data_IF_355223092554
#
_entry.id   IF_355223092554
#
_cell.length_a   1.000
_cell.length_b   1.000
_cell.length_c   1.000
_cell.angle_alpha   90.00
_cell.angle_beta   90.00
_cell.angle_gamma   90.00
#
_symmetry.space_group_name_H-M   'P 1'
#
loop_
_entity.id
_entity.type
_entity.pdbx_description
1 polymer ?
#
# COMPACT_ATOMS: atom_id res chain seq x y z
N UNK A 1 -47.94 -7.35 -3.91
CA UNK A 1 -47.17 -7.76 -3.00
C UNK A 1 -46.07 -9.19 -3.88
N UNK A 2 -45.00 -8.54 -4.37
CA UNK A 2 -43.97 -9.57 -4.57
C UNK A 2 -42.77 -9.30 -3.70
N UNK A 3 -42.77 -10.93 -3.12
CA UNK A 3 -41.50 -10.75 -1.87
C UNK A 3 -40.35 -11.36 -3.27
N UNK A 4 -39.29 -9.98 -3.27
CA UNK A 4 -38.15 -9.97 -3.49
C UNK A 4 -37.08 -11.12 -3.11
N UNK A 5 -37.30 -12.46 -3.61
CA UNK A 5 -36.16 -13.25 -2.79
C UNK A 5 -34.95 -12.58 -3.42
N UNK A 6 -34.24 -12.51 -1.94
CA UNK A 6 -32.74 -12.34 -1.77
C UNK A 6 -31.92 -13.48 -2.38
N UNK A 7 -31.40 -13.38 -3.37
CA UNK A 7 -29.97 -14.19 -4.42
C UNK A 7 -28.85 -14.68 -2.90
N UNK A 8 -29.27 -16.05 -2.20
CA UNK A 8 -28.11 -16.16 -1.93
C UNK A 8 -26.70 -16.20 -2.32
N UNK A 9 -25.74 -15.21 -2.05
CA UNK A 9 -24.74 -15.19 -2.78
C UNK A 9 -24.66 -16.56 -1.87
N UNK A 10 -23.35 -17.88 -3.04
CA UNK A 10 -23.31 -18.60 -2.59
C UNK A 10 -21.60 -18.44 -1.89
N UNK A 11 -21.31 -19.18 -0.97
CA UNK A 11 -20.21 -18.94 -0.09
C UNK A 11 -19.24 -19.44 -1.34
N UNK A 12 -18.44 -18.45 -1.31
CA UNK A 12 -17.37 -18.47 -1.95
C UNK A 12 -16.05 -19.91 -1.68
N UNK A 13 -15.13 -20.01 -2.22
CA UNK A 13 -14.39 -21.04 -2.02
C UNK A 13 -13.56 -20.70 -0.57
N UNK A 14 -13.97 -21.21 0.41
CA UNK A 14 -13.09 -20.85 1.94
C UNK A 14 -11.47 -21.09 1.95
N UNK A 15 -10.74 -19.83 1.68
CA UNK A 15 -9.39 -19.52 1.49
C UNK A 15 -9.44 -19.80 2.78
N UNK A 16 -8.66 -20.93 3.34
CA UNK A 16 -7.58 -21.14 4.00
C UNK A 16 -7.11 -20.09 4.94
N UNK A 17 -6.90 -19.37 5.62
CA UNK A 17 -6.74 -18.45 6.04
C UNK A 17 -4.80 -18.59 5.82
N UNK A 18 -4.33 -17.55 4.78
CA UNK A 18 -2.20 -18.19 4.79
C UNK A 18 -1.95 -18.88 6.11
N UNK A 19 -1.64 -19.79 6.28
CA UNK A 19 -1.02 -20.77 7.20
C UNK A 19 0.42 -20.22 7.72
N UNK A 20 0.13 -19.14 8.76
CA UNK A 20 1.56 -19.14 9.41
C UNK A 20 1.34 -17.71 9.70
N UNK A 21 0.41 -17.15 9.18
CA UNK A 21 -0.02 -15.96 9.61
C UNK A 21 -0.93 -15.67 11.14
N UNK A 22 -0.50 -15.79 12.27
CA UNK A 22 -1.10 -15.34 13.36
C UNK A 22 -1.94 -14.32 13.59
N UNK A 23 -3.40 -14.62 14.19
CA UNK A 23 -4.52 -13.72 14.12
C UNK A 23 -3.63 -12.55 15.02
N UNK A 24 -3.02 -11.70 14.95
CA UNK A 24 -2.19 -11.14 15.71
C UNK A 24 -1.84 -9.58 14.71
N UNK A 25 -2.28 -8.43 14.89
CA UNK A 25 -1.33 -7.24 14.41
C UNK A 25 -0.37 -7.47 12.98
N UNK A 26 -0.41 -7.61 11.90
CA UNK A 26 0.21 -7.44 10.70
C UNK A 26 0.71 -6.32 10.20
N UNK A 27 1.93 -6.24 10.75
CA UNK A 27 2.55 -5.13 10.70
C UNK A 27 2.83 -5.16 9.08
N UNK A 28 2.79 -4.25 8.31
CA UNK A 28 3.09 -4.19 6.70
C UNK A 28 3.61 -2.74 6.27
N UNK A 29 4.74 -3.28 5.32
CA UNK A 29 4.97 -2.08 4.21
C UNK A 29 3.94 -2.15 2.85
N UNK A 30 3.15 -1.50 2.74
CA UNK A 30 2.91 -1.10 1.41
C UNK A 30 2.99 0.02 0.29
N UNK A 31 3.86 -0.23 -0.83
CA UNK A 31 3.83 0.79 -2.02
C UNK A 31 2.76 0.15 -2.91
N UNK A 32 2.14 1.60 -3.07
CA UNK A 32 0.79 1.36 -4.17
C UNK A 32 0.99 3.23 -5.00
N UNK A 33 0.26 2.65 -6.06
CA UNK A 33 0.14 3.73 -6.73
C UNK A 33 -1.20 3.99 -7.60
N UNK A 34 -1.90 4.97 -7.62
CA UNK A 34 -3.26 5.18 -7.65
C UNK A 34 -3.52 6.43 -8.76
N UNK A 35 -4.31 5.86 -10.08
CA UNK A 35 -4.60 6.89 -11.03
C UNK A 35 -6.29 6.84 -11.45
N UNK A 36 -6.58 8.42 -11.88
CA UNK A 36 -8.07 8.17 -12.51
C UNK A 36 -7.80 7.59 -13.69
N UNK A 37 -8.76 6.52 -14.44
CA UNK A 37 -8.69 6.23 -15.59
C UNK A 37 -10.24 6.17 -15.96
N UNK A 38 -10.70 5.98 -17.47
CA UNK A 38 -11.35 6.26 -18.63
C UNK A 38 -11.86 7.68 -18.23
N UNK A 39 -13.46 7.87 -18.87
CA UNK A 39 -14.11 8.87 -19.29
C UNK A 39 -13.76 10.14 -18.20
N UNK A 40 -13.71 11.23 -17.58
CA UNK A 40 -13.44 12.01 -17.41
C UNK A 40 -14.68 12.51 -16.30
N UNK A 41 -15.16 12.66 -14.84
CA UNK A 41 -16.35 12.48 -14.11
C UNK A 41 -16.84 13.92 -14.52
N UNK A 42 -16.47 14.86 -14.95
CA UNK A 42 -17.02 16.29 -15.54
C UNK A 42 -17.29 16.40 -17.25
N UNK A 43 -17.20 15.69 -17.53
CA UNK A 43 -17.39 15.17 -19.17
C UNK A 43 -15.78 16.05 -20.09
N UNK A 44 -15.26 16.88 -19.25
CA UNK A 44 -14.30 17.41 -20.09
C UNK A 44 -12.43 16.70 -19.76
N UNK A 45 -12.18 16.07 -21.17
CA UNK A 45 -10.83 15.48 -20.42
C UNK A 45 -9.88 16.94 -20.37
N UNK A 46 -8.79 17.13 -19.45
CA UNK A 46 -8.34 18.25 -18.98
C UNK A 46 -7.08 18.21 -20.27
N UNK A 47 -6.84 19.38 -21.18
CA UNK A 47 -6.18 19.73 -22.35
C UNK A 47 -5.10 18.90 -22.16
N UNK A 48 -4.53 18.73 -21.04
CA UNK A 48 -2.72 18.03 -20.91
C UNK A 48 -2.22 16.86 -20.41
N UNK A 49 -4.13 15.89 -20.29
CA UNK A 49 -4.12 14.80 -19.43
C UNK A 49 -3.51 14.79 -18.57
N UNK A 50 -2.95 15.89 -17.85
CA UNK A 50 -1.95 15.28 -15.95
C UNK A 50 -3.38 14.95 -14.99
N UNK A 51 -2.52 14.02 -14.76
CA UNK A 51 -3.92 13.71 -13.48
C UNK A 51 -3.00 14.28 -12.08
N UNK A 52 -2.66 15.18 -12.04
CA UNK A 52 -1.84 15.65 -10.93
C UNK A 52 -2.87 16.05 -9.54
N UNK A 53 -4.50 16.71 -9.84
CA UNK A 53 -4.74 16.93 -8.91
C UNK A 53 -5.57 15.90 -8.00
N UNK A 54 -5.64 14.53 -9.42
CA UNK A 54 -6.51 13.22 -8.82
C UNK A 54 -5.11 12.85 -7.63
N UNK A 55 -3.89 12.60 -8.15
CA UNK A 55 -2.87 12.13 -7.22
C UNK A 55 -2.83 12.78 -6.32
N UNK A 56 -2.88 14.30 -6.04
CA UNK A 56 -2.72 15.14 -4.80
C UNK A 56 -3.80 15.03 -3.72
N UNK A 57 -5.27 14.23 -3.99
CA UNK A 57 -6.07 13.97 -3.03
C UNK A 57 -6.08 13.09 -2.71
N UNK A 58 -5.36 11.69 -3.45
CA UNK A 58 -4.62 11.00 -2.54
C UNK A 58 -3.53 10.65 -1.64
N UNK A 59 -2.72 11.44 -2.28
CA UNK A 59 -1.11 11.66 -1.35
C UNK A 59 -2.05 12.33 -0.33
N UNK A 60 -2.69 13.19 0.15
CA UNK A 60 -3.28 14.20 1.19
C UNK A 60 -3.98 12.97 2.10
N UNK A 61 -4.95 12.39 1.29
CA UNK A 61 -5.44 11.51 2.47
C UNK A 61 -4.27 10.35 3.04
N UNK A 62 -3.28 9.94 2.35
CA UNK A 62 -2.31 9.23 2.95
C UNK A 62 -1.44 10.08 4.06
N UNK A 63 -1.29 11.43 3.94
CA UNK A 63 -0.37 11.96 4.63
C UNK A 63 -1.16 12.59 6.53
N UNK A 64 -2.35 12.61 6.08
CA UNK A 64 -3.42 12.75 7.18
C UNK A 64 -3.83 11.65 7.94
N UNK A 65 -3.38 10.90 7.35
CA UNK A 65 -3.81 9.32 7.93
C UNK A 65 -2.64 9.48 9.08
N UNK A 66 -1.36 9.67 9.48
CA UNK A 66 -0.56 10.25 10.54
C UNK A 66 0.45 8.71 10.58
N UNK A 67 0.10 8.00 9.88
CA UNK A 67 1.14 6.63 9.29
C UNK A 67 2.38 7.23 8.85
N UNK A 68 3.76 6.63 9.26
CA UNK A 68 4.93 6.62 8.03
C UNK A 68 4.53 5.99 6.84
N UNK A 69 4.89 7.12 6.60
CA UNK A 69 4.88 7.22 4.56
C UNK A 69 5.93 7.77 4.05
N UNK A 70 6.08 7.57 2.53
CA UNK A 70 7.21 8.34 1.92
C UNK A 70 5.92 8.28 0.88
N UNK A 71 6.34 9.33 -0.48
CA UNK A 71 5.95 9.60 -1.28
C UNK A 71 7.40 9.89 -2.36
N UNK A 72 7.35 9.28 -3.81
CA UNK A 72 8.20 9.18 -4.79
C UNK A 72 7.38 9.53 -6.03
N UNK A 73 8.38 9.69 -7.19
CA UNK A 73 7.84 10.01 -8.29
C UNK A 73 6.53 8.64 -8.87
N UNK A 74 6.88 7.60 -8.71
CA UNK A 74 6.23 6.33 -8.77
C UNK A 74 5.28 5.52 -7.75
N UNK A 75 5.49 6.15 -7.00
CA UNK A 75 4.53 5.29 -6.24
C UNK A 75 4.95 6.05 -4.34
N UNK A 76 3.82 5.91 -3.34
CA UNK A 76 3.17 6.24 -2.42
C UNK A 76 3.54 5.12 -1.48
N UNK A 77 4.76 5.00 -0.43
CA UNK A 77 4.87 4.04 0.27
C UNK A 77 4.45 4.08 2.21
N UNK A 78 3.41 3.18 2.62
CA UNK A 78 2.91 3.43 4.15
C UNK A 78 3.17 2.26 4.79
N UNK A 79 3.52 2.21 6.12
CA UNK A 79 4.09 2.08 7.01
C UNK A 79 2.87 1.51 7.98
N UNK A 80 2.74 0.36 8.71
CA UNK A 80 1.51 0.12 9.35
C UNK A 80 1.00 -0.87 9.79
N UNK A 81 -0.42 -1.47 10.38
CA UNK A 81 -1.17 -2.52 10.72
C UNK A 81 -2.08 -2.71 9.91
N UNK A 82 -2.05 -3.92 8.90
CA UNK A 82 -2.75 -4.53 7.59
C UNK A 82 -4.25 -3.35 7.67
N UNK A 83 -4.79 -3.27 8.68
CA UNK A 83 -6.31 -3.31 8.21
C UNK A 83 -6.51 -1.45 8.63
N UNK A 84 -5.47 -0.56 9.00
CA UNK A 84 -4.98 0.81 9.04
C UNK A 84 -4.62 0.84 7.98
N UNK A 85 -3.77 0.38 7.28
CA UNK A 85 -2.77 0.35 5.48
C UNK A 85 -4.03 0.59 4.68
N UNK A 86 -4.65 -0.65 5.10
CA UNK A 86 -5.68 -0.75 3.56
C UNK A 86 -6.99 -0.04 3.87
N UNK A 87 -7.23 0.58 5.02
CA UNK A 87 -8.37 1.78 5.10
C UNK A 87 -7.72 3.15 4.58
N UNK A 88 -6.15 3.04 4.63
CA UNK A 88 -5.66 4.21 3.94
C UNK A 88 -5.76 3.95 2.83
N UNK A 89 -5.51 2.93 2.00
CA UNK A 89 -5.05 2.56 0.80
C UNK A 89 -6.97 2.80 -0.37
N UNK A 90 -7.66 2.28 0.53
CA UNK A 90 -9.19 2.52 0.03
C UNK A 90 -9.78 4.00 -0.09
N UNK A 91 -9.66 4.59 1.24
CA UNK A 91 -9.46 6.06 1.20
C UNK A 91 -9.02 6.77 -0.15
N UNK A 92 -7.40 6.78 -0.59
CA UNK A 92 -6.99 7.29 -1.34
C UNK A 92 -7.60 6.81 -2.95
N UNK A 93 -8.08 5.17 -3.14
CA UNK A 93 -8.72 4.90 -4.60
C UNK A 93 -9.82 5.53 -4.20
N UNK A 94 -10.68 6.05 -3.74
CA UNK A 94 -12.01 6.52 -3.75
C UNK A 94 -12.07 7.80 -3.80
N UNK A 95 -11.14 8.40 -2.91
CA UNK A 95 -10.64 9.75 -3.68
C UNK A 95 -10.24 9.90 -5.21
N UNK A 96 -9.50 9.51 -5.72
CA UNK A 96 -9.02 9.25 -7.22
C UNK A 96 -10.54 8.57 -7.74
N UNK A 97 -11.60 8.06 -7.21
CA UNK A 97 -12.50 7.69 -7.98
C UNK A 97 -13.45 8.76 -8.48
N UNK A 98 -13.62 10.16 -7.93
CA UNK A 98 -14.16 11.47 -8.16
C UNK A 98 -13.56 11.49 -9.11
N UNK A 99 -11.89 11.34 -10.08
CA UNK A 99 -11.65 12.26 -11.05
C UNK A 99 -11.72 11.60 -12.71
N UNK A 100 -12.16 9.81 -12.69
CA UNK A 100 -12.55 9.29 -13.75
C UNK A 100 -13.67 8.05 -13.52
N UNK A 101 -14.06 8.05 -14.42
CA UNK A 101 -14.81 6.44 -14.34
C UNK A 101 -14.72 5.28 -13.89
N UNK A 102 -13.17 5.15 -13.70
CA UNK A 102 -12.47 3.74 -13.15
C UNK A 102 -11.00 4.40 -12.42
N UNK A 103 -10.57 3.56 -11.43
CA UNK A 103 -10.05 3.97 -10.98
C UNK A 103 -8.52 2.58 -11.69
N UNK A 104 -7.33 2.76 -11.65
CA UNK A 104 -6.28 1.92 -11.57
C UNK A 104 -5.39 2.41 -10.67
N UNK A 105 -5.29 1.07 -9.89
CA UNK A 105 -4.23 0.88 -8.43
C UNK A 105 -3.98 -0.45 -8.77
N UNK A 106 -2.09 -0.17 -8.59
CA UNK A 106 -1.66 -0.99 -8.54
C UNK A 106 -0.59 -1.05 -7.02
N UNK A 107 -0.75 -2.57 -6.19
CA UNK A 107 -0.17 -2.57 -5.05
C UNK A 107 0.93 -3.60 -4.87
N UNK A 108 1.69 -3.26 -4.15
CA UNK A 108 3.08 -4.60 -3.44
C UNK A 108 2.77 -4.29 -2.09
N UNK A 109 2.65 -5.25 -1.58
CA UNK A 109 2.49 -5.54 -0.04
C UNK A 109 3.74 -6.12 0.51
N UNK A 110 4.64 -5.90 1.39
CA UNK A 110 5.43 -6.90 1.93
C UNK A 110 5.43 -6.93 3.70
N UNK A 111 4.43 -8.28 3.79
CA UNK A 111 3.74 -8.92 4.90
C UNK A 111 4.51 -9.53 5.77
N UNK A 112 5.48 -8.86 7.13
CA UNK A 112 6.16 -9.68 7.83
C UNK A 112 6.06 -9.40 9.27
N UNK A 113 5.61 -10.26 10.01
CA UNK A 113 5.06 -10.13 11.23
C UNK A 113 6.49 -9.58 11.99
N UNK A 114 6.62 -8.78 13.46
CA UNK A 114 7.88 -8.31 14.27
C UNK A 114 8.96 -7.78 13.87
N UNK A 115 8.26 -6.79 12.39
CA UNK A 115 9.41 -6.04 11.99
C UNK A 115 8.57 -4.72 11.37
N UNK A 116 9.21 -3.61 11.91
CA UNK A 116 8.43 -1.85 11.53
C UNK A 116 10.08 -1.18 11.31
N UNK A 117 9.58 -0.27 10.96
CA UNK A 117 10.94 1.37 10.79
C UNK A 117 11.29 0.63 9.29
N UNK A 118 10.71 0.01 8.48
CA UNK A 118 11.07 -0.90 7.34
C UNK A 118 11.05 -0.20 5.99
N UNK A 119 10.81 0.73 6.33
CA UNK A 119 10.62 2.08 5.23
C UNK A 119 12.23 2.41 4.92
N UNK A 120 12.27 2.75 6.25
CA UNK A 120 14.42 2.84 6.04
C UNK A 120 15.14 1.57 6.29
N UNK A 121 15.15 0.53 7.17
CA UNK A 121 15.57 -0.56 7.45
C UNK A 121 16.00 -1.10 5.99
N UNK A 122 14.85 -1.17 5.26
CA UNK A 122 15.47 -2.10 3.94
C UNK A 122 16.10 -1.22 3.22
N UNK A 123 16.10 0.20 2.85
CA UNK A 123 17.05 0.85 2.15
C UNK A 123 18.96 0.62 2.93
N UNK A 124 18.68 1.20 4.31
CA UNK A 124 19.98 1.13 4.68
C UNK A 124 20.63 -0.29 4.99
N UNK A 125 19.71 -1.50 4.97
CA UNK A 125 20.40 -2.91 5.03
C UNK A 125 20.77 -3.16 3.65
N UNK A 126 20.05 -2.79 2.38
CA UNK A 126 20.17 -2.64 0.81
C UNK A 126 21.93 -1.97 0.78
N UNK A 127 21.54 -0.34 1.33
CA UNK A 127 23.03 0.41 1.01
C UNK A 127 24.49 -0.04 1.69
N UNK A 128 23.95 -0.93 2.32
CA UNK A 128 25.50 -1.46 3.63
C UNK A 128 26.01 -2.76 2.99
N UNK A 129 24.75 -3.81 2.16
CA UNK A 129 25.01 -4.74 1.45
C UNK A 129 25.87 -4.27 0.53
N UNK A 130 25.75 -3.13 -0.44
CA UNK A 130 26.11 -3.23 -1.91
C UNK A 130 27.29 -2.02 -1.56
N UNK A 131 27.38 -1.16 -0.37
CA UNK A 131 28.70 -0.87 0.26
C UNK A 131 30.14 -1.75 0.90
N UNK A 132 29.22 -2.91 1.40
CA UNK A 132 30.46 -4.20 1.05
C UNK A 132 31.16 -4.41 0.05
N UNK A 133 30.96 -3.88 -1.13
CA UNK A 133 31.61 -4.58 -2.33
C UNK A 133 32.39 -3.05 -2.80
N UNK A 134 32.80 -2.25 -1.03
CA UNK A 134 33.91 -1.16 -1.72
C UNK A 134 34.55 -1.02 -0.69
N UNK A 135 35.87 -1.36 -0.83
CA UNK A 135 36.62 -1.17 0.97
C UNK A 135 36.50 -2.22 1.69
N UNK A 136 37.60 -3.10 2.45
CA UNK A 136 37.63 -4.06 2.69
C UNK A 136 37.29 -3.73 4.31
N UNK A 137 35.98 -4.32 4.97
CA UNK A 137 36.46 -4.68 5.87
C UNK A 137 35.14 -5.58 6.58
N UNK A 138 35.06 -6.56 7.26
CA UNK A 138 34.20 -7.58 8.34
C UNK A 138 32.78 -8.00 7.10
N UNK A 139 32.69 -9.14 6.92
CA UNK A 139 31.23 -9.34 6.20
C UNK A 139 30.25 -9.61 7.52
N UNK A 140 28.44 -9.51 6.95
CA UNK A 140 27.56 -8.84 7.12
C UNK A 140 27.44 -9.69 8.42
N UNK A 141 26.54 -9.15 9.48
CA UNK A 141 26.63 -10.10 11.17
C UNK A 141 25.27 -10.23 10.75
N UNK A 142 24.61 -11.50 11.29
CA UNK A 142 23.63 -12.00 11.13
C UNK A 142 22.38 -10.89 12.01
N UNK A 143 21.51 -10.68 12.06
CA UNK A 143 20.58 -9.82 12.74
C UNK A 143 19.92 -11.00 14.13
N UNK A 144 20.46 -10.18 15.24
CA UNK A 144 19.76 -11.13 16.62
C UNK A 144 18.50 -10.63 17.07
N UNK A 145 17.93 -11.36 16.77
CA UNK A 145 16.30 -10.94 17.58
C UNK A 145 16.69 -10.32 19.01
N UNK A 146 15.39 -8.74 19.28
CA UNK A 146 15.50 -8.24 20.21
C UNK A 146 14.85 -9.20 21.47
N UNK A 147 15.66 -9.27 22.82
CA UNK A 147 15.67 -10.30 23.76
C UNK A 147 13.63 -10.28 23.71
N UNK A 148 13.02 -11.54 24.31
CA UNK A 148 11.73 -11.93 25.09
C UNK A 148 11.47 -10.66 26.33
#
# INVERSE_FOLDING_TARGET
MAASRERLVPDGPNFAPLSGLSEGNHHMLVAFSVAPAGDPANGQAPGDASVHDAVAAAVRIVRESGLPNRTSSMFTEIEGEWDEVMDVVKRATDAVGAYGSRVSLVLKADIRPGYSGELTGKVERLENAIGGHGAGGAGPQTPTRPGI
#
